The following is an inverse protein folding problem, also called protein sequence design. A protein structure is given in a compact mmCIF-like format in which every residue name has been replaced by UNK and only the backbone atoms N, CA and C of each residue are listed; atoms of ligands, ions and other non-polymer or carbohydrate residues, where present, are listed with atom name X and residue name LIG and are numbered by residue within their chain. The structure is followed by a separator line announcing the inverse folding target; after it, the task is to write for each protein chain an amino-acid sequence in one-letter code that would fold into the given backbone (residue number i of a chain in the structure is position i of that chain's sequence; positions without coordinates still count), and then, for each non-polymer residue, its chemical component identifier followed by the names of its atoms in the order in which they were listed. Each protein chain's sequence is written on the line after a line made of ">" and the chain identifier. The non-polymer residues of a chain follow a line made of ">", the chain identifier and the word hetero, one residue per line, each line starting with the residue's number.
data_IF_289021087321
#
_entry.id   IF_289021087321
#
_cell.length_a   1.000
_cell.length_b   1.000
_cell.length_c   1.000
_cell.angle_alpha   90.00
_cell.angle_beta   90.00
_cell.angle_gamma   90.00
#
_symmetry.space_group_name_H-M   'P 1'
#
loop_
_entity.id
_entity.type
_entity.pdbx_description
1 polymer ?
#
# COMPACT_ATOMS: atom_id res chain seq x y z
N UNK A 1 9.20 -5.58 7.43
CA UNK A 1 7.99 -5.77 7.57
C UNK A 1 6.97 -4.18 7.62
N UNK A 2 6.30 -4.53 7.09
CA UNK A 2 5.04 -3.03 6.90
C UNK A 2 4.23 -3.27 7.54
N UNK A 3 2.97 -2.52 8.14
CA UNK A 3 1.96 -2.44 9.10
C UNK A 3 0.95 -3.21 7.90
N UNK A 4 0.46 -4.06 8.02
CA UNK A 4 -1.31 -4.34 7.26
C UNK A 4 -2.21 -5.10 8.77
N UNK A 5 -3.46 -4.49 8.63
CA UNK A 5 -4.57 -5.68 9.27
C UNK A 5 -5.38 -5.99 8.34
N UNK A 6 -5.63 -7.02 7.98
CA UNK A 6 -7.01 -7.43 7.16
C UNK A 6 -7.43 -7.76 7.34
N UNK A 7 -9.26 -7.62 6.95
CA UNK A 7 -10.49 -8.15 7.92
C UNK A 7 -11.26 -7.94 6.21
N UNK A 8 -11.72 -9.28 6.13
CA UNK A 8 -12.96 -9.57 5.37
C UNK A 8 -14.47 -9.85 6.29
N UNK A 9 -15.26 -8.84 6.08
CA UNK A 9 -16.49 -8.69 6.68
C UNK A 9 -17.77 -9.30 5.76
N UNK A 10 -18.73 -9.96 5.98
CA UNK A 10 -19.34 -10.65 5.49
C UNK A 10 -20.48 -9.15 5.36
N UNK A 11 -21.54 -9.20 4.28
CA UNK A 11 -22.93 -8.15 4.10
C UNK A 11 -23.43 -7.98 5.29
N UNK A 12 -23.56 -9.30 6.39
CA UNK A 12 -24.38 -9.20 7.50
C UNK A 12 -23.42 -8.31 8.56
N UNK A 13 -22.76 -7.63 8.23
CA UNK A 13 -21.57 -6.81 9.11
C UNK A 13 -20.85 -8.11 10.08
N UNK A 14 -20.70 -9.12 10.27
CA UNK A 14 -20.06 -10.30 10.59
C UNK A 14 -18.90 -10.45 9.98
N UNK A 15 -17.47 -10.49 10.86
CA UNK A 15 -16.58 -10.32 10.90
C UNK A 15 -15.85 -12.30 10.54
N UNK A 16 -15.55 -12.61 9.19
CA UNK A 16 -15.36 -13.81 8.79
C UNK A 16 -13.71 -14.15 8.77
N UNK A 17 -12.92 -13.04 9.01
CA UNK A 17 -11.46 -13.48 8.46
C UNK A 17 -10.33 -12.04 8.94
N UNK A 18 -10.03 -12.09 10.11
CA UNK A 18 -8.53 -10.81 10.38
C UNK A 18 -7.15 -11.50 10.22
N UNK A 19 -6.35 -11.07 9.85
CA UNK A 19 -5.61 -10.86 10.08
C UNK A 19 -4.28 -9.63 10.13
N UNK A 20 -3.52 -9.52 11.21
CA UNK A 20 -2.51 -9.02 12.07
C UNK A 20 -1.25 -8.99 11.61
N UNK A 21 -0.65 -8.34 10.80
CA UNK A 21 0.77 -8.74 10.29
C UNK A 21 1.81 -8.53 11.53
N UNK A 22 1.56 -7.22 11.92
CA UNK A 22 2.66 -6.29 12.66
C UNK A 22 2.10 -5.61 13.85
N UNK A 23 2.13 -5.04 15.15
CA UNK A 23 1.72 -4.59 15.91
C UNK A 23 1.81 -3.28 15.59
N UNK A 24 0.56 -2.90 16.38
CA UNK A 24 0.12 -1.07 15.65
C UNK A 24 1.60 -0.04 15.90
N UNK A 25 1.84 0.41 14.35
CA UNK A 25 3.35 1.72 15.42
C UNK A 25 2.67 2.63 16.07
N UNK A 26 3.53 3.03 17.03
CA UNK A 26 2.86 4.06 18.08
C UNK A 26 2.78 5.68 17.49
N UNK A 27 1.88 6.39 17.73
CA UNK A 27 2.34 7.44 16.87
C UNK A 27 2.12 7.90 15.56
N UNK A 28 1.57 7.19 14.91
CA UNK A 28 1.27 7.26 13.64
C UNK A 28 -0.29 7.00 13.32
N UNK A 29 -0.26 8.51 12.31
CA UNK A 29 -1.78 8.45 11.48
C UNK A 29 -1.77 7.05 10.51
N UNK A 30 -2.62 6.08 11.30
CA UNK A 30 -2.66 5.07 10.13
C UNK A 30 -4.29 5.49 8.99
N UNK A 31 -4.07 4.25 7.61
CA UNK A 31 -4.75 4.47 7.09
C UNK A 31 -5.94 3.50 6.90
N UNK A 32 -7.32 3.75 7.84
CA UNK A 32 -8.75 2.65 7.30
C UNK A 32 -8.79 2.43 5.73
N UNK A 33 -8.64 1.43 5.41
CA UNK A 33 -9.56 1.43 3.72
C UNK A 33 -10.18 0.86 3.67
N UNK A 34 -11.32 0.51 2.73
CA UNK A 34 -12.62 0.19 2.12
C UNK A 34 -12.76 -0.65 0.90
N UNK A 35 -12.39 -1.86 0.96
CA UNK A 35 -12.16 -2.00 -0.83
C UNK A 35 -13.72 -2.80 -1.08
N UNK A 36 -14.76 -2.86 -1.76
CA UNK A 36 -16.22 -2.98 -1.95
C UNK A 36 -16.41 -3.74 -3.22
N UNK A 37 -16.32 -5.52 -2.75
CA UNK A 37 -16.17 -6.10 -4.03
C UNK A 37 -17.70 -6.88 -4.30
N UNK A 38 -18.61 -6.22 -3.53
CA UNK A 38 -19.96 -6.56 -4.07
C UNK A 38 -20.08 -6.70 -5.59
N UNK A 39 -20.72 -7.21 -6.30
CA UNK A 39 -20.76 -7.33 -7.51
C UNK A 39 -22.13 -5.99 -7.97
N UNK A 40 -22.14 -5.39 -8.62
CA UNK A 40 -22.86 -4.35 -8.59
C UNK A 40 -24.36 -4.91 -9.81
N UNK A 41 -24.82 -4.58 -8.29
CA UNK A 41 -26.66 -4.24 -9.19
C UNK A 41 -26.58 -3.61 -10.03
N UNK A 42 -27.16 -3.38 -11.16
CA UNK A 42 -27.29 -2.07 -12.03
C UNK A 42 -28.00 -1.01 -10.57
N UNK A 43 -26.98 -0.07 -10.61
CA UNK A 43 -27.66 1.17 -10.10
C UNK A 43 -28.86 1.35 -9.40
N UNK A 44 -29.06 1.09 -8.41
CA UNK A 44 -30.60 1.31 -8.21
C UNK A 44 -30.29 2.91 -8.05
N UNK A 45 -30.65 3.60 -9.05
CA UNK A 45 -30.85 5.30 -8.41
C UNK A 45 -31.76 5.31 -7.76
N UNK A 46 -31.73 5.08 -6.24
CA UNK A 46 -32.36 6.11 -5.44
C UNK A 46 -32.35 7.83 -5.34
N UNK A 47 -32.87 8.00 -6.33
CA UNK A 47 -33.10 9.55 -6.38
C UNK A 47 -33.88 9.81 -4.61
N UNK A 48 -32.62 9.68 -3.57
CA UNK A 48 -32.87 10.33 -2.19
C UNK A 48 -33.05 11.77 -2.56
N UNK A 49 -34.30 12.50 -1.95
CA UNK A 49 -34.33 13.66 -1.96
C UNK A 49 -33.68 14.27 -1.03
N UNK A 50 -32.96 15.73 -1.28
CA UNK A 50 -31.99 16.54 -0.18
C UNK A 50 -32.58 16.14 1.52
N UNK A 51 -33.54 15.73 2.15
CA UNK A 51 -33.66 16.04 3.56
C UNK A 51 -32.84 14.17 3.56
N UNK A 52 -33.30 13.32 3.37
CA UNK A 52 -32.80 11.88 3.32
C UNK A 52 -31.59 11.60 3.16
N UNK A 53 -31.04 12.51 2.00
CA UNK A 53 -29.15 12.76 1.60
C UNK A 53 -28.75 13.23 3.08
N UNK A 54 -29.75 14.17 3.67
CA UNK A 54 -28.97 14.91 4.76
C UNK A 54 -28.98 14.19 6.14
N UNK A 55 -30.31 12.99 6.30
CA UNK A 55 -30.44 12.38 7.12
C UNK A 55 -29.48 10.93 7.14
N UNK A 56 -29.26 10.43 5.65
CA UNK A 56 -28.23 9.66 5.81
C UNK A 56 -26.93 9.96 6.33
N UNK A 57 -26.44 10.96 5.76
CA UNK A 57 -25.06 11.72 5.71
C UNK A 57 -24.64 11.94 7.86
N UNK A 58 -25.83 12.50 8.19
CA UNK A 58 -26.19 12.62 9.36
C UNK A 58 -25.99 11.14 10.39
N UNK A 59 -26.58 10.49 10.05
CA UNK A 59 -26.74 9.12 10.71
C UNK A 59 -25.45 8.15 10.50
N UNK A 60 -24.76 8.17 9.83
CA UNK A 60 -23.59 7.85 9.41
C UNK A 60 -22.09 8.46 10.20
N UNK A 61 -22.43 10.13 9.75
CA UNK A 61 -21.06 11.09 10.68
C UNK A 61 -20.89 10.40 12.37
N UNK A 62 -22.63 10.55 12.81
CA UNK A 62 -23.11 10.00 14.30
C UNK A 62 -22.43 8.75 14.75
N UNK A 63 -23.20 7.73 13.68
CA UNK A 63 -22.17 6.14 13.87
C UNK A 63 -20.66 6.01 13.92
N UNK A 64 -19.86 6.90 12.88
CA UNK A 64 -18.73 7.00 12.97
C UNK A 64 -18.26 7.89 14.28
N UNK A 65 -18.59 8.74 14.64
CA UNK A 65 -18.51 9.38 15.95
C UNK A 65 -17.99 8.23 17.12
N UNK A 66 -19.59 7.87 17.13
CA UNK A 66 -19.74 6.80 18.05
C UNK A 66 -19.00 5.70 18.13
N UNK A 67 -18.15 5.26 16.81
CA UNK A 67 -17.68 3.98 16.66
C UNK A 67 -16.45 4.12 17.29
N UNK A 68 -15.94 5.54 17.24
CA UNK A 68 -14.77 6.23 17.39
C UNK A 68 -14.25 6.69 19.29
N UNK A 69 -15.42 6.77 19.66
CA UNK A 69 -15.51 6.85 20.40
C UNK A 69 -15.49 5.77 21.67
N UNK A 70 -15.83 4.38 21.12
CA UNK A 70 -15.82 3.31 21.65
C UNK A 70 -15.04 2.66 21.63
N UNK A 71 -14.30 2.90 20.71
CA UNK A 71 -12.47 2.17 20.69
C UNK A 71 -11.31 2.96 20.83
N UNK A 72 -11.91 4.11 21.58
CA UNK A 72 -10.73 5.50 21.59
C UNK A 72 -9.90 5.64 20.91
N UNK A 73 -10.36 5.97 19.64
CA UNK A 73 -9.99 6.76 18.48
C UNK A 73 -10.42 7.87 18.21
N UNK A 74 -10.13 8.65 17.51
CA UNK A 74 -10.26 10.40 17.14
C UNK A 74 -10.57 10.24 15.44
N UNK A 75 -11.64 10.74 15.04
CA UNK A 75 -11.76 11.00 13.63
C UNK A 75 -11.27 12.56 13.53
N UNK A 76 -10.22 12.19 12.55
CA UNK A 76 -9.96 13.89 11.98
C UNK A 76 -10.63 14.73 10.41
N UNK A 77 -10.33 13.35 9.60
CA UNK A 77 -11.04 13.80 8.38
C UNK A 77 -11.74 12.18 7.69
N UNK A 78 -12.49 12.98 7.06
CA UNK A 78 -13.42 11.16 6.17
C UNK A 78 -13.36 12.44 5.41
N UNK A 79 -12.46 11.77 3.94
CA UNK A 79 -12.95 11.76 2.64
C UNK A 79 -13.94 11.26 1.61
N UNK A 80 -14.76 11.68 0.65
CA UNK A 80 -15.90 11.17 0.24
C UNK A 80 -14.91 11.35 -1.40
N UNK A 81 -14.50 10.91 -2.05
CA UNK A 81 -14.26 10.75 -3.78
C UNK A 81 -15.93 10.20 -4.60
N UNK A 82 -16.14 11.41 -5.46
CA UNK A 82 -17.17 11.43 -6.11
C UNK A 82 -16.50 10.49 -7.50
N UNK A 83 -17.32 9.77 -8.02
CA UNK A 83 -17.19 8.97 -9.16
C UNK A 83 -18.27 9.20 -10.18
N UNK A 84 -17.64 9.88 -11.64
CA UNK A 84 -18.17 10.34 -12.27
C UNK A 84 -19.05 8.96 -13.30
N UNK A 85 -20.59 9.44 -13.15
CA UNK A 85 -21.88 8.40 -13.45
C UNK A 85 -21.84 8.99 -15.02
N UNK A 86 -21.95 7.54 -15.44
CA UNK A 86 -22.01 6.62 -16.49
C UNK A 86 -23.38 6.18 -16.49
N UNK A 87 -24.04 7.00 -17.58
CA UNK A 87 -25.83 6.87 -17.33
C UNK A 87 -26.22 5.35 -18.36
N UNK A 88 -26.17 4.19 -17.53
CA UNK A 88 -27.15 2.71 -18.22
C UNK A 88 -28.14 2.41 -17.88
N UNK A 89 -28.49 1.71 -18.90
CA UNK A 89 -30.28 1.32 -18.91
C UNK A 89 -30.52 0.28 -18.12
N UNK A 90 -31.73 0.01 -17.76
CA UNK A 90 -32.67 -0.55 -16.71
C UNK A 90 -32.80 -2.51 -17.22
N UNK A 91 -32.48 -3.61 -16.26
CA UNK A 91 -33.20 -5.29 -16.57
C UNK A 91 -32.74 -5.13 -14.44
N UNK A 92 -33.83 -5.88 -13.94
CA UNK A 92 -34.37 -6.22 -12.93
C UNK A 92 -33.29 -7.87 -12.62
N UNK A 93 -32.42 -7.53 -11.70
CA UNK A 93 -31.78 -8.89 -11.10
C UNK A 93 -31.30 -8.93 -9.60
N UNK A 94 -31.83 -9.68 -8.68
CA UNK A 94 -30.86 -10.08 -7.51
C UNK A 94 -29.42 -9.89 -7.50
N UNK A 95 -28.95 -9.39 -6.34
CA UNK A 95 -27.16 -9.39 -6.02
C UNK A 95 -27.13 -11.18 -5.63
N UNK A 96 -25.67 -10.92 -6.33
CA UNK A 96 -24.88 -12.19 -5.74
C UNK A 96 -23.30 -11.33 -5.93
N UNK A 97 -22.91 -11.13 -4.80
CA UNK A 97 -21.30 -10.56 -4.11
C UNK A 97 -21.52 -9.81 -3.20
N UNK A 98 -21.24 -10.44 -1.99
CA UNK A 98 -21.12 -9.92 -1.26
C UNK A 98 -20.02 -9.60 -0.31
N UNK A 99 -18.81 -9.24 -0.27
CA UNK A 99 -18.06 -8.72 0.25
C UNK A 99 -17.05 -7.78 0.44
N UNK A 100 -17.09 -6.93 2.26
CA UNK A 100 -16.36 -6.03 2.30
C UNK A 100 -15.38 -6.36 2.67
N UNK A 101 -13.97 -5.80 2.06
CA UNK A 101 -12.84 -6.37 2.82
C UNK A 101 -11.83 -4.67 2.85
N UNK A 102 -11.67 -4.56 4.50
CA UNK A 102 -11.32 -3.14 5.59
C UNK A 102 -9.64 -3.99 5.04
N UNK A 103 -8.88 -3.25 5.11
CA UNK A 103 -7.65 -2.50 5.54
C UNK A 103 -6.90 -1.53 6.33
N UNK A 104 -6.00 -1.95 7.49
CA UNK A 104 -5.27 -0.84 8.27
C UNK A 104 -3.99 -0.75 7.28
N UNK A 105 -3.63 0.21 6.92
CA UNK A 105 -1.93 0.63 6.40
C UNK A 105 -1.14 1.69 6.78
N UNK A 106 -0.22 1.78 6.78
CA UNK A 106 0.68 2.84 6.94
C UNK A 106 0.17 4.02 6.21
N UNK A 107 0.52 4.92 6.52
CA UNK A 107 0.18 6.40 5.19
C UNK A 107 0.64 7.08 4.06
N UNK A 108 2.12 6.36 4.20
CA UNK A 108 2.54 6.28 3.13
C UNK A 108 2.26 5.06 2.02
N UNK A 109 2.10 4.12 1.81
CA UNK A 109 1.47 2.92 1.11
C UNK A 109 0.33 3.63 0.09
N UNK A 110 0.69 2.98 -1.10
CA UNK A 110 0.00 3.38 -2.29
C UNK A 110 -1.57 2.88 -2.18
N UNK A 111 -2.47 3.60 -2.31
CA UNK A 111 -3.92 3.40 -2.70
C UNK A 111 -4.28 2.57 -3.93
N UNK A 112 -3.59 2.55 -4.79
CA UNK A 112 -3.94 1.99 -5.84
C UNK A 112 -2.92 0.56 -5.70
N UNK A 113 -1.70 0.44 -5.67
CA UNK A 113 -1.25 -1.05 -4.65
C UNK A 113 -1.82 -1.70 -3.94
N UNK A 114 -2.11 -1.14 -2.85
CA UNK A 114 -2.96 -1.82 -1.63
C UNK A 114 -4.58 -2.31 -1.99
N UNK A 115 -4.86 -2.19 -2.67
CA UNK A 115 -6.42 -1.95 -3.99
C UNK A 115 -5.96 -3.38 -4.80
N UNK A 116 -5.11 -3.04 -5.31
CA UNK A 116 -4.44 -4.13 -6.20
C UNK A 116 -3.91 -5.73 -5.27
N UNK A 117 -3.03 -5.40 -4.47
CA UNK A 117 -3.03 -6.69 -3.21
C UNK A 117 -4.38 -7.17 -2.75
N UNK A 118 -5.31 -6.38 -2.38
CA UNK A 118 -6.53 -6.85 -1.72
C UNK A 118 -7.51 -7.44 -2.92
N UNK A 119 -7.43 -6.53 -4.02
CA UNK A 119 -8.03 -7.63 -5.56
C UNK A 119 -7.50 -8.85 -5.71
N UNK A 120 -6.48 -9.09 -5.38
CA UNK A 120 -5.71 -10.31 -5.60
C UNK A 120 -6.18 -11.20 -4.65
N UNK A 121 -5.67 -11.17 -3.49
CA UNK A 121 -6.74 -11.71 -2.43
C UNK A 121 -8.16 -12.13 -2.42
N UNK A 122 -8.70 -11.01 -3.16
CA UNK A 122 -10.10 -11.46 -3.23
C UNK A 122 -10.16 -12.13 -4.48
N UNK A 123 -9.82 -12.37 -5.54
CA UNK A 123 -9.86 -13.03 -7.03
C UNK A 123 -8.96 -14.40 -6.40
N UNK A 124 -8.41 -14.68 -6.10
CA UNK A 124 -7.61 -15.93 -5.82
C UNK A 124 -8.17 -16.76 -4.90
N UNK A 125 -8.30 -16.05 -3.34
CA UNK A 125 -8.93 -16.72 -2.48
C UNK A 125 -10.48 -16.33 -2.04
N UNK A 126 -10.94 -15.43 -2.08
CA UNK A 126 -11.97 -15.23 -1.29
C UNK A 126 -13.38 -14.94 -2.28
N UNK A 127 -13.35 -15.33 -3.40
CA UNK A 127 -14.17 -15.33 -4.81
C UNK A 127 -14.69 -16.28 -4.38
N UNK A 128 -14.02 -17.29 -4.57
CA UNK A 128 -13.91 -18.94 -4.47
C UNK A 128 -15.12 -19.41 -3.49
N UNK A 129 -14.89 -18.60 -1.88
CA UNK A 129 -15.89 -19.39 -1.14
C UNK A 129 -16.88 -18.30 -0.83
N UNK A 130 -17.53 -17.87 -1.67
CA UNK A 130 -18.90 -16.97 -1.96
C UNK A 130 -19.78 -18.08 -2.16
N UNK A 131 -21.22 -17.58 -1.44
CA UNK A 131 -21.17 -17.12 0.18
C UNK A 131 -20.55 -17.30 1.20
N UNK A 132 -19.83 -16.56 1.62
CA UNK A 132 -19.44 -16.86 2.75
C UNK A 132 -19.82 -17.39 3.88
N UNK A 133 -19.29 -18.41 4.54
CA UNK A 133 -20.52 -19.37 5.46
C UNK A 133 -19.27 -20.00 6.25
N UNK A 134 -19.97 -19.55 7.65
CA UNK A 134 -18.85 -19.88 8.82
C UNK A 134 -18.25 -21.16 8.92
N UNK A 135 -18.71 -22.42 8.06
CA UNK A 135 -18.26 -23.60 7.85
C UNK A 135 -17.22 -23.72 6.62
N UNK A 136 -16.89 -22.58 6.00
CA UNK A 136 -16.23 -22.50 4.76
C UNK A 136 -14.48 -21.87 5.18
N UNK A 137 -13.99 -22.30 6.44
CA UNK A 137 -12.97 -21.44 7.16
C UNK A 137 -11.46 -21.45 5.98
N UNK A 138 -11.12 -20.44 5.92
CA UNK A 138 -9.76 -20.43 5.28
C UNK A 138 -8.79 -21.22 5.58
N UNK A 139 -8.33 -21.97 4.63
CA UNK A 139 -7.49 -23.10 4.90
C UNK A 139 -5.82 -22.46 5.02
N UNK A 140 -5.49 -22.79 5.96
CA UNK A 140 -3.65 -22.96 6.39
C UNK A 140 -3.17 -22.39 4.98
N UNK A 141 -3.10 -23.16 4.00
CA UNK A 141 -2.45 -22.60 2.58
C UNK A 141 -2.95 -21.29 2.04
N UNK A 142 -3.89 -21.12 1.96
CA UNK A 142 -4.72 -19.70 1.49
C UNK A 142 -4.45 -18.68 2.74
N UNK A 143 -4.23 -18.80 3.85
CA UNK A 143 -3.75 -17.90 4.58
C UNK A 143 -2.25 -17.41 4.65
N UNK A 144 -0.93 -18.54 4.05
CA UNK A 144 -0.05 -18.60 3.81
C UNK A 144 0.00 -17.40 2.51
N UNK A 145 -1.05 -18.33 1.93
CA UNK A 145 -1.13 -17.27 0.25
C UNK A 145 -1.46 -15.25 0.80
N UNK A 146 -1.79 -15.22 1.59
CA UNK A 146 -2.62 -13.78 1.76
C UNK A 146 -1.33 -12.92 2.45
N UNK A 147 -0.97 -13.89 3.12
CA UNK A 147 0.70 -13.19 3.84
C UNK A 147 1.70 -12.56 3.02
N UNK A 148 1.94 -14.10 2.30
CA UNK A 148 2.65 -13.82 1.16
C UNK A 148 2.68 -12.98 0.55
N UNK A 149 1.41 -12.40 -0.06
CA UNK A 149 0.97 -11.45 -0.92
C UNK A 149 0.89 -10.15 -0.20
N UNK A 150 0.45 -10.10 1.09
CA UNK A 150 0.48 -8.59 1.94
C UNK A 150 2.22 -8.39 1.87
N UNK A 151 2.92 -9.25 2.51
CA UNK A 151 4.32 -8.98 2.82
C UNK A 151 5.34 -8.84 1.51
N UNK A 152 4.93 -8.90 0.41
CA UNK A 152 5.88 -8.79 -0.87
C UNK A 152 7.21 -10.24 -1.04
N UNK A 153 6.09 -11.68 -0.74
CA UNK A 153 7.65 -12.08 -0.30
C UNK A 153 8.47 -12.49 -2.04
N UNK A 154 7.27 -12.52 -3.05
CA UNK A 154 8.21 -12.75 -3.87
C UNK A 154 9.22 -11.42 -4.51
N UNK A 155 8.94 -10.80 -4.06
CA UNK A 155 9.63 -9.43 -4.11
C UNK A 155 10.89 -9.68 -3.15
N UNK A 156 11.09 -9.82 -1.79
CA UNK A 156 11.82 -10.60 -1.27
C UNK A 156 12.88 -11.08 -1.54
N UNK A 157 12.26 -12.57 -1.88
CA UNK A 157 12.39 -13.43 -2.32
C UNK A 157 14.13 -12.93 -3.58
N UNK A 158 13.53 -12.26 -4.78
CA UNK A 158 14.20 -11.94 -5.46
C UNK A 158 14.99 -11.50 -5.09
N UNK A 159 14.91 -10.60 -4.78
CA UNK A 159 16.44 -9.28 -3.65
C UNK A 159 17.04 -10.29 -3.22
N UNK A 160 16.64 -11.24 -2.39
CA UNK A 160 17.93 -12.04 -1.33
C UNK A 160 18.14 -12.80 -3.11
N UNK A 161 17.71 -13.64 -3.56
CA UNK A 161 18.97 -13.99 -4.92
C UNK A 161 19.62 -12.82 -5.59
N UNK A 162 19.82 -12.03 -5.24
CA UNK A 162 20.25 -10.87 -5.82
C UNK A 162 21.10 -10.19 -4.83
N UNK A 163 21.51 -10.69 -3.47
CA UNK A 163 21.42 -9.82 -2.55
C UNK A 163 23.38 -9.31 -2.71
N UNK A 164 23.76 -10.29 -3.02
CA UNK A 164 25.30 -9.98 -2.86
C UNK A 164 25.72 -8.92 -4.09
N UNK A 165 25.06 -9.30 -5.06
CA UNK A 165 25.12 -8.16 -6.31
C UNK A 165 24.87 -6.65 -6.40
N UNK A 166 23.74 -6.73 -5.10
CA UNK A 166 22.90 -5.71 -4.82
C UNK A 166 23.90 -4.88 -4.06
N UNK A 167 24.58 -5.75 -3.34
CA UNK A 167 25.64 -5.07 -1.93
C UNK A 167 26.64 -4.14 -2.97
N UNK A 168 27.21 -5.07 -3.54
CA UNK A 168 28.42 -5.03 -4.62
C UNK A 168 28.47 -3.39 -5.34
N UNK A 169 27.01 -2.93 -6.07
CA UNK A 169 26.63 -2.23 -6.43
C UNK A 169 26.20 -0.64 -5.77
N UNK A 170 25.72 -1.07 -4.69
CA UNK A 170 25.29 -0.39 -3.46
C UNK A 170 26.91 0.58 -3.05
N UNK A 171 28.17 -0.50 -3.07
CA UNK A 171 28.88 -0.23 -2.47
C UNK A 171 30.02 0.90 -3.56
N UNK A 172 29.75 0.65 -4.69
CA UNK A 172 30.31 1.46 -5.98
C UNK A 172 29.54 2.57 -5.98
N UNK A 173 28.29 2.94 -5.59
CA UNK A 173 27.55 3.67 -5.52
C UNK A 173 27.91 4.49 -4.82
N UNK A 174 28.14 4.11 -3.30
CA UNK A 174 28.60 4.71 -2.20
C UNK A 174 29.46 5.24 -2.20
N UNK A 175 30.69 5.06 -2.73
CA UNK A 175 31.76 5.21 -2.85
C UNK A 175 31.84 6.57 -4.32
N UNK A 176 31.01 6.51 -5.10
CA UNK A 176 30.77 7.41 -6.33
C UNK A 176 30.42 8.78 -5.62
N UNK A 177 29.24 8.49 -4.46
CA UNK A 177 28.19 9.61 -4.56
C UNK A 177 28.24 9.86 -3.22
N UNK A 178 29.19 9.36 -2.49
CA UNK A 178 29.01 9.72 -0.74
C UNK A 178 29.82 11.39 -0.62
N UNK A 179 30.50 11.52 -1.08
CA UNK A 179 30.79 13.72 -1.36
C UNK A 179 29.59 14.16 -2.47
N UNK A 180 29.27 13.59 -2.82
CA UNK A 180 27.67 14.72 -3.29
C UNK A 180 26.72 14.36 -2.04
N UNK A 181 26.92 14.05 -1.05
CA UNK A 181 26.01 13.91 0.14
C UNK A 181 25.06 12.69 -0.10
N UNK A 182 24.99 11.81 -0.84
CA UNK A 182 24.32 10.22 -0.73
C UNK A 182 24.70 9.45 0.79
N UNK A 183 23.79 9.32 1.11
CA UNK A 183 23.72 8.61 2.84
C UNK A 183 23.30 7.66 2.42
N UNK A 184 22.46 7.06 2.16
CA UNK A 184 21.82 5.51 2.28
C UNK A 184 20.97 5.55 0.62
N UNK A 185 20.74 4.26 0.54
CA UNK A 185 20.14 3.04 -0.50
C UNK A 185 18.71 2.54 -0.22
N UNK A 186 17.80 2.53 -0.69
CA UNK A 186 16.79 1.48 -0.11
C UNK A 186 15.97 0.72 -1.18
N UNK A 187 15.48 0.01 -1.42
CA UNK A 187 14.62 -0.89 -2.80
C UNK A 187 13.55 -1.19 -1.38
N UNK A 188 12.33 -0.67 -2.35
CA UNK A 188 10.65 -1.16 -1.93
C UNK A 188 10.26 -1.28 -2.54
N UNK A 189 9.04 -2.73 -2.28
CA UNK A 189 8.00 -3.00 -3.46
C UNK A 189 7.64 -2.45 -3.84
N UNK A 190 6.60 -2.69 -4.99
CA UNK A 190 4.87 -1.92 -5.57
C UNK A 190 4.56 -0.83 -4.79
N UNK A 191 4.19 -1.66 -3.40
CA UNK A 191 3.08 -0.48 -2.56
C UNK A 191 4.21 0.29 -1.23
N UNK A 192 5.23 -0.19 -1.70
CA UNK A 192 6.58 1.05 -0.97
C UNK A 192 6.89 0.27 0.86
N UNK A 193 6.43 -0.95 0.74
CA UNK A 193 7.21 -1.67 1.87
C UNK A 193 8.59 -1.65 1.15
N UNK A 194 9.27 -1.43 2.26
CA UNK A 194 10.83 -2.02 2.42
C UNK A 194 11.28 -3.32 1.81
N UNK A 195 11.91 -3.34 1.56
CA UNK A 195 12.68 -5.12 0.85
C UNK A 195 14.10 -4.97 1.11
N UNK A 196 14.77 -4.04 0.26
CA UNK A 196 15.96 -3.81 0.85
C UNK A 196 16.70 -2.70 1.67
N UNK A 197 17.93 -2.33 1.93
CA UNK A 197 18.49 -1.19 2.82
C UNK A 197 19.76 -1.44 3.12
N UNK A 198 20.28 -0.16 2.49
CA UNK A 198 22.02 -0.04 2.58
C UNK A 198 22.25 1.22 2.89
N UNK A 199 23.26 1.63 3.86
CA UNK A 199 24.06 2.59 4.66
C UNK A 199 23.85 2.66 6.06
N UNK A 200 25.23 2.75 6.19
CA UNK A 200 25.69 2.90 7.71
C UNK A 200 24.34 3.59 8.76
N UNK A 201 23.80 3.85 8.97
CA UNK A 201 22.67 4.35 9.68
C UNK A 201 21.20 4.28 9.47
N UNK A 202 20.96 3.37 8.47
CA UNK A 202 19.62 3.24 7.62
C UNK A 202 19.27 1.72 7.70
N UNK A 203 18.42 1.19 8.50
CA UNK A 203 17.24 0.47 8.69
C UNK A 203 15.80 0.22 8.46
N UNK A 204 14.80 -0.87 8.34
CA UNK A 204 13.88 -1.10 7.93
C UNK A 204 12.73 -0.07 8.79
N UNK A 205 13.20 0.08 10.07
CA UNK A 205 12.70 0.82 10.88
C UNK A 205 13.04 2.22 10.41
N UNK A 206 14.25 2.94 10.11
CA UNK A 206 14.14 4.19 9.84
C UNK A 206 13.37 4.70 8.37
N UNK A 207 13.72 3.37 7.28
CA UNK A 207 13.12 3.94 6.48
C UNK A 207 11.30 3.82 6.69
N UNK A 208 11.07 3.31 7.08
CA UNK A 208 9.20 3.23 7.73
C UNK A 208 9.35 4.25 8.33
N UNK A 209 10.10 5.22 9.32
CA UNK A 209 10.01 6.60 9.85
C UNK A 209 9.98 8.05 8.29
N UNK A 210 11.24 7.80 7.96
CA UNK A 210 11.73 8.46 6.79
C UNK A 210 10.08 8.62 5.85
N UNK A 211 9.47 7.53 5.28
CA UNK A 211 8.49 7.31 4.74
C UNK A 211 6.91 7.63 5.13
N UNK A 212 6.92 7.72 6.59
CA UNK A 212 5.64 8.34 7.13
C UNK A 212 5.79 9.80 7.29
N UNK A 213 7.41 10.44 7.32
CA UNK A 213 7.45 11.94 7.51
C UNK A 213 7.15 12.64 5.41
N UNK A 214 7.77 11.65 4.54
CA UNK A 214 7.19 12.27 3.27
C UNK A 214 5.46 11.84 3.07
N UNK A 215 5.09 11.07 3.58
CA UNK A 215 3.22 11.48 3.67
C UNK A 215 2.88 10.80 2.18
N UNK A 216 1.93 10.95 1.62
CA UNK A 216 1.44 10.65 0.33
C UNK A 216 2.53 10.89 -0.81
N UNK A 217 2.68 9.66 -1.58
CA UNK A 217 3.34 9.82 -2.73
C UNK A 217 2.39 10.31 -3.95
N UNK A 218 2.76 11.11 -4.75
CA UNK A 218 2.67 11.44 -6.03
C UNK A 218 2.23 9.99 -6.99
N UNK A 219 1.65 9.75 -8.62
CA UNK A 219 2.33 8.68 -8.99
C UNK A 219 3.20 9.42 -9.98
N UNK A 220 4.12 8.17 -9.93
CA UNK A 220 5.37 8.40 -10.67
C UNK A 220 5.20 7.63 -12.16
N UNK A 221 5.58 7.91 -13.23
CA UNK A 221 5.93 7.37 -14.74
C UNK A 221 7.50 6.15 -14.28
N UNK A 222 6.76 5.14 -14.88
CA UNK A 222 8.17 3.97 -14.67
C UNK A 222 9.12 4.95 -15.22
N UNK A 223 10.55 4.71 -15.13
CA UNK A 223 11.85 5.35 -15.16
C UNK A 223 11.92 6.69 -14.80
N UNK A 224 11.07 7.35 -14.21
CA UNK A 224 11.17 8.25 -13.84
C UNK A 224 11.32 8.63 -12.51
N UNK A 225 11.86 10.07 -11.72
CA UNK A 225 12.20 10.14 -10.29
C UNK A 225 11.64 11.28 -9.81
N UNK A 226 11.18 11.52 -8.74
CA UNK A 226 11.14 13.05 -8.03
C UNK A 226 11.95 12.66 -7.08
N UNK A 227 11.75 13.93 -6.34
CA UNK A 227 12.57 14.49 -4.77
C UNK A 227 11.86 14.61 -4.03
N UNK A 228 11.63 14.46 -2.63
CA UNK A 228 10.94 14.57 -1.48
C UNK A 228 12.01 15.15 -0.07
N UNK A 229 11.28 16.33 0.59
CA UNK A 229 12.17 16.32 1.99
C UNK A 229 11.46 15.19 3.01
N UNK A 230 12.49 15.36 4.04
CA UNK A 230 11.78 14.05 4.84
C UNK A 230 12.54 14.56 5.87
N UNK A 231 12.57 13.80 7.33
CA UNK A 231 12.82 14.12 8.36
C UNK A 231 13.24 12.85 9.39
N UNK A 232 14.54 12.42 10.32
CA UNK A 232 14.59 11.95 10.88
C UNK A 232 15.66 12.25 12.14
N UNK A 233 15.16 11.40 13.77
CA UNK A 233 16.00 11.97 14.66
C UNK A 233 16.20 13.56 14.32
N UNK A 234 15.58 14.21 14.29
CA UNK A 234 15.01 16.06 13.72
C UNK A 234 16.28 16.44 12.57
N UNK A 235 16.97 15.10 11.74
CA UNK A 235 17.66 15.66 11.01
C UNK A 235 16.66 15.79 9.63
N UNK A 236 16.96 16.82 8.30
CA UNK A 236 16.44 16.92 7.27
C UNK A 236 16.84 15.77 6.18
N UNK A 237 16.38 14.93 5.47
CA UNK A 237 16.95 14.41 4.35
C UNK A 237 16.63 14.36 3.60
N UNK A 238 16.82 14.80 2.16
CA UNK A 238 16.13 14.76 0.84
C UNK A 238 15.69 13.55 0.16
N UNK A 239 15.07 12.82 0.12
CA UNK A 239 14.63 11.43 -0.30
C UNK A 239 14.28 11.92 -2.31
N UNK A 240 15.13 11.15 -3.62
CA UNK A 240 14.78 10.56 -4.45
C UNK A 240 14.23 9.51 -4.77
N UNK A 241 13.05 8.86 -4.98
CA UNK A 241 12.10 8.07 -5.27
C UNK A 241 12.02 8.41 -6.52
N UNK A 242 12.08 6.65 -7.10
CA UNK A 242 12.63 6.64 -8.44
C UNK A 242 11.43 5.29 -8.64
N UNK A 243 10.67 5.54 -9.56
CA UNK A 243 10.03 4.59 -9.97
C UNK A 243 10.72 3.17 -10.95
N UNK A 244 10.73 2.03 -10.25
CA UNK A 244 11.74 0.75 -11.44
C UNK A 244 10.81 0.46 -12.40
N UNK A 245 11.30 0.16 -13.40
CA UNK A 245 11.08 -0.44 -14.78
C UNK A 245 10.76 -2.14 -14.55
N UNK A 246 11.18 -2.57 -13.80
CA UNK A 246 11.22 -4.04 -13.50
C UNK A 246 10.62 -4.39 -12.04
N UNK A 247 10.24 -5.09 -12.23
CA UNK A 247 9.57 -6.14 -10.68
C UNK A 247 9.03 -7.74 -10.71
N UNK A 248 8.85 -8.07 -9.80
CA UNK A 248 8.25 -9.40 -10.31
C UNK A 248 6.70 -9.23 -10.63
N UNK A 249 5.99 -10.63 -11.49
CA UNK A 249 4.94 -10.47 -11.39
C UNK A 249 4.48 -11.68 -10.91
N UNK A 250 2.83 -11.24 -9.49
CA UNK A 250 2.21 -12.24 -9.25
C UNK A 250 1.23 -12.99 -9.57
N UNK A 251 0.93 -13.76 -10.02
CA UNK A 251 -0.23 -14.08 -10.52
C UNK A 251 -1.55 -13.03 -11.39
N UNK A 252 -0.81 -12.33 -12.44
CA UNK A 252 -0.78 -11.21 -13.41
C UNK A 252 -0.69 -9.97 -12.79
N UNK A 253 -0.28 -9.66 -11.75
CA UNK A 253 -0.01 -8.49 -11.42
C UNK A 253 1.16 -8.19 -11.27
N UNK A 254 1.52 -7.25 -11.95
CA UNK A 254 3.13 -6.61 -12.01
C UNK A 254 3.51 -5.79 -11.20
N UNK A 255 4.27 -5.79 -10.17
CA UNK A 255 4.67 -5.33 -9.24
C UNK A 255 6.02 -4.82 -9.47
N UNK A 256 6.39 -3.42 -9.73
CA UNK A 256 7.39 -2.59 -9.90
C UNK A 256 8.00 -2.44 -8.62
N UNK A 257 9.54 -2.17 -8.34
CA UNK A 257 9.98 -2.05 -7.35
C UNK A 257 10.26 0.06 -7.09
N UNK A 258 10.33 0.34 -6.42
CA UNK A 258 10.97 1.71 -6.35
C UNK A 258 12.46 1.30 -5.37
N UNK A 259 12.83 2.27 -5.98
CA UNK A 259 14.54 2.70 -5.73
C UNK A 259 14.24 3.80 -4.62
N UNK A 260 15.09 4.17 -3.43
CA UNK A 260 15.05 5.37 -2.90
C UNK A 260 16.47 5.33 -2.94
N UNK A 261 16.93 7.03 -2.68
CA UNK A 261 18.18 7.60 -2.57
C UNK A 261 18.24 8.17 -1.29
N UNK A 262 18.80 8.24 -0.24
CA UNK A 262 18.47 9.07 0.97
C UNK A 262 19.60 10.16 1.00
N UNK A 263 19.72 11.38 0.72
CA UNK A 263 21.35 12.56 0.94
C UNK A 263 20.64 13.43 1.52
N UNK A 264 22.12 14.28 1.96
CA UNK A 264 21.99 15.20 2.42
C UNK A 264 20.72 16.47 1.82
N UNK A 265 20.32 17.47 2.76
CA UNK A 265 19.74 18.80 1.94
C UNK A 265 20.88 19.21 1.16
N UNK A 266 20.53 19.60 0.23
CA UNK A 266 20.85 20.48 -0.64
C UNK A 266 21.75 19.89 -1.81
N UNK A 267 21.88 17.93 -1.12
CA UNK A 267 22.20 17.66 -2.49
C UNK A 267 22.19 17.53 -3.77
N UNK A 268 23.05 17.86 -4.75
CA UNK A 268 22.72 17.66 -6.16
C UNK A 268 22.89 16.24 -7.33
N UNK A 269 22.00 15.36 -7.16
CA UNK A 269 22.35 13.95 -7.75
C UNK A 269 22.63 14.01 -9.10
N UNK A 270 22.02 14.96 -9.81
CA UNK A 270 21.83 15.23 -11.17
C UNK A 270 21.33 13.87 -12.12
N UNK A 271 21.74 13.36 -12.92
CA UNK A 271 21.53 12.05 -13.62
C UNK A 271 21.74 10.61 -12.72
N UNK A 272 22.47 10.91 -11.76
CA UNK A 272 22.78 10.13 -10.78
C UNK A 272 21.56 8.88 -10.76
N UNK A 273 20.73 9.59 -10.32
CA UNK A 273 18.92 8.47 -10.06
C UNK A 273 18.60 7.38 -11.20
N UNK A 274 19.06 8.00 -12.35
CA UNK A 274 19.21 7.13 -13.80
C UNK A 274 19.74 6.09 -13.87
N UNK A 275 21.13 6.36 -13.09
CA UNK A 275 22.25 5.60 -13.13
C UNK A 275 21.82 4.09 -12.51
N UNK A 276 21.70 4.59 -11.44
CA UNK A 276 21.17 3.75 -10.21
C UNK A 276 20.11 2.70 -10.75
N UNK A 277 18.85 3.21 -11.72
CA UNK A 277 17.73 2.67 -12.07
C UNK A 277 18.16 1.91 -13.05
N UNK A 278 19.08 2.12 -14.07
CA UNK A 278 19.93 1.26 -15.10
C UNK A 278 20.36 0.09 -14.36
N UNK A 279 21.27 0.04 -13.55
CA UNK A 279 22.08 -0.78 -12.66
C UNK A 279 21.21 -2.10 -11.75
N UNK A 280 20.33 -1.25 -11.16
CA UNK A 280 19.10 -1.91 -10.47
C UNK A 280 18.37 -3.08 -11.65
N UNK A 281 17.90 -2.43 -12.18
CA UNK A 281 16.93 -2.92 -13.42
C UNK A 281 18.00 -4.29 -14.00
N UNK A 282 18.93 -4.08 -14.40
CA UNK A 282 19.73 -5.15 -15.14
C UNK A 282 20.30 -6.05 -14.09
N UNK A 283 20.13 -6.18 -13.04
CA UNK A 283 20.13 -7.21 -11.80
C UNK A 283 19.11 -7.75 -11.57
N UNK A 284 17.95 -6.98 -11.16
CA UNK A 284 16.78 -7.33 -10.98
C UNK A 284 15.33 -8.12 -12.35
N UNK A 285 15.64 -7.51 -13.22
CA UNK A 285 14.99 -7.32 -14.36
C UNK A 285 15.30 -9.43 -14.92
#
# INVERSE_FOLDING_TARGET
>A
MTYYVLSVITNTGFPYYNLELKAIPKDVNLFLRFFDFSKNSKEIQMDLDSTSLFELNAGLVSALFEFARNIDKKIEIIEFNSQNRVSQEKKTSKYKGDVLITTQTEPYILHKSAKAKIKLIYDSIVSTKIPLDSALELLQNEEDTIIDILTDKVARDRIKDHESKLLKQCDAFMNDMKKYGLRGIAITSFDLSPVFVYGDNYSFQIIDEILRNVGVFPEIPPLEWIYRQSFTANEEIWVYIIKSGVGPTVNGLFQSYFYLLFAEPQSYLSEFPAKVASKFNQILG
#
